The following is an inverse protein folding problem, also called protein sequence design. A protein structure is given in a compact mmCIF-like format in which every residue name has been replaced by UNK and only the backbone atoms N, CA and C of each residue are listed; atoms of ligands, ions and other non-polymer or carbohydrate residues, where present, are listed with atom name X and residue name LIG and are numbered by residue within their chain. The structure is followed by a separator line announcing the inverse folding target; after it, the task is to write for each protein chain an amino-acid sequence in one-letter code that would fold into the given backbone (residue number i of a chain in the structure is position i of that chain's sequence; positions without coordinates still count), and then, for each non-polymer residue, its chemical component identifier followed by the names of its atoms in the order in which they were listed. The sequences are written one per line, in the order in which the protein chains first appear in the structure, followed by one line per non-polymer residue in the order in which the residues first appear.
data_IF_593707188084
#
_entry.id   IF_593707188084
#
_cell.length_a   1.000
_cell.length_b   1.000
_cell.length_c   1.000
_cell.angle_alpha   90.00
_cell.angle_beta   90.00
_cell.angle_gamma   90.00
#
_symmetry.space_group_name_H-M   'P 1'
#
loop_
_entity.id
_entity.type
_entity.pdbx_description
1 polymer ?
#
# COMPACT_ATOMS: atom_id res chain seq x y z
N UNK A 1 -17.33 -22.42 -12.44
CA UNK A 1 -16.04 -22.98 -12.04
C UNK A 1 -16.25 -23.53 -10.42
N UNK A 2 -15.89 -24.58 -10.12
CA UNK A 2 -16.01 -25.12 -9.01
C UNK A 2 -15.43 -24.91 -7.94
N UNK A 3 -15.64 -24.64 -6.58
CA UNK A 3 -14.39 -23.84 -5.64
C UNK A 3 -13.75 -25.11 -4.96
N UNK A 4 -12.35 -24.78 -4.74
CA UNK A 4 -12.02 -26.38 -4.11
C UNK A 4 -12.19 -25.84 -2.85
N UNK A 5 -12.89 -26.93 -1.84
CA UNK A 5 -12.52 -26.88 -0.13
C UNK A 5 -11.33 -26.33 0.52
N UNK A 6 -10.47 -27.20 -0.13
CA UNK A 6 -9.27 -27.20 0.66
C UNK A 6 -9.01 -25.21 0.79
N UNK A 7 -8.89 -25.10 -0.57
CA UNK A 7 -7.85 -23.53 -1.22
C UNK A 7 -9.44 -22.64 -0.27
N UNK A 8 -10.79 -22.84 -0.23
CA UNK A 8 -11.81 -21.77 0.63
C UNK A 8 -11.04 -22.26 1.96
N UNK A 9 -11.18 -23.01 2.66
CA UNK A 9 -10.49 -23.23 3.89
C UNK A 9 -9.68 -22.31 4.07
N UNK A 10 -8.03 -22.50 3.51
CA UNK A 10 -7.08 -21.44 3.48
C UNK A 10 -7.36 -19.70 3.46
N UNK A 11 -8.16 -19.66 2.34
CA UNK A 11 -8.71 -18.39 2.32
C UNK A 11 -9.25 -17.89 3.67
N UNK A 12 -10.19 -18.55 4.18
CA UNK A 12 -11.19 -18.46 5.32
C UNK A 12 -9.91 -18.09 6.32
N UNK A 13 -9.07 -18.38 6.67
CA UNK A 13 -7.67 -18.37 7.48
C UNK A 13 -7.44 -17.24 7.52
N UNK A 14 -6.65 -16.84 6.54
CA UNK A 14 -5.67 -16.05 6.08
C UNK A 14 -6.87 -14.72 6.27
N UNK A 15 -8.43 -14.71 5.80
CA UNK A 15 -9.44 -13.66 6.34
C UNK A 15 -9.41 -13.30 7.55
N UNK A 16 -9.69 -14.46 8.38
CA UNK A 16 -9.60 -14.07 10.02
C UNK A 16 -8.43 -13.89 10.45
N UNK A 17 -6.94 -14.29 10.33
CA UNK A 17 -5.96 -13.42 10.47
C UNK A 17 -6.15 -12.03 10.21
N UNK A 18 -6.33 -11.97 9.28
CA UNK A 18 -6.08 -10.32 8.94
C UNK A 18 -7.41 -9.41 9.60
N UNK A 19 -8.60 -9.55 9.96
CA UNK A 19 -9.66 -9.22 11.06
C UNK A 19 -9.03 -9.21 12.04
N UNK A 20 -8.60 -10.14 12.90
CA UNK A 20 -7.68 -10.34 13.54
C UNK A 20 -7.14 -8.92 13.91
N UNK A 21 -6.06 -9.19 12.90
CA UNK A 21 -4.85 -8.36 12.69
C UNK A 21 -5.12 -6.98 12.90
N UNK A 22 -5.98 -6.46 12.28
CA UNK A 22 -6.73 -4.80 11.87
C UNK A 22 -7.78 -4.75 12.40
N UNK A 23 -8.87 -5.54 13.18
CA UNK A 23 -10.29 -5.30 13.22
C UNK A 23 -11.24 -5.55 12.51
N UNK A 24 -10.57 -5.34 11.58
CA UNK A 24 -11.75 -5.35 9.75
C UNK A 24 -10.92 -6.22 8.95
N UNK A 25 -12.02 -6.38 7.50
CA UNK A 25 -11.08 -6.67 6.42
C UNK A 25 -10.99 -6.03 5.38
N UNK A 26 -10.09 -5.45 4.99
CA UNK A 26 -10.24 -4.45 3.76
C UNK A 26 -10.53 -4.86 2.19
N UNK A 27 -11.06 -3.96 1.59
CA UNK A 27 -12.40 -4.49 0.77
C UNK A 27 -11.53 -5.11 -0.59
N UNK A 28 -9.77 -5.18 -0.68
CA UNK A 28 -9.09 -5.53 -1.25
C UNK A 28 -9.23 -7.29 -1.04
N UNK A 29 -9.18 -7.46 -0.08
CA UNK A 29 -9.08 -8.72 0.79
C UNK A 29 -10.67 -9.48 0.58
N UNK A 30 -11.32 -8.69 0.90
CA UNK A 30 -12.82 -9.47 0.43
C UNK A 30 -12.99 -9.91 -0.69
N UNK A 31 -12.88 -8.95 -1.49
CA UNK A 31 -12.97 -9.22 -2.83
C UNK A 31 -12.48 -10.56 -4.07
N UNK A 32 -10.60 -10.39 -3.24
CA UNK A 32 -10.15 -11.05 -4.09
C UNK A 32 -10.37 -12.50 -3.13
N UNK A 33 -10.47 -12.13 -2.57
CA UNK A 33 -11.15 -14.17 -1.29
C UNK A 33 -12.19 -14.44 -2.01
N UNK A 34 -13.04 -13.72 -2.65
CA UNK A 34 -14.27 -14.34 -3.93
C UNK A 34 -13.45 -15.74 -4.97
N UNK A 35 -12.01 -15.66 -4.93
CA UNK A 35 -11.68 -16.15 -5.78
C UNK A 35 -10.10 -16.73 -4.98
N UNK A 36 -10.41 -18.09 -4.21
CA UNK A 36 -9.37 -18.28 -3.70
C UNK A 36 -8.06 -18.38 -4.47
N UNK A 37 -8.32 -19.16 -5.17
CA UNK A 37 -7.44 -19.92 -6.28
C UNK A 37 -6.19 -18.03 -6.71
N UNK A 38 -6.88 -17.21 -6.47
CA UNK A 38 -6.31 -16.05 -6.67
C UNK A 38 -5.78 -15.32 -5.61
N UNK A 39 -6.53 -15.10 -4.75
CA UNK A 39 -6.69 -14.75 -3.28
C UNK A 39 -5.01 -15.23 -2.61
N UNK A 40 -5.21 -16.58 -2.61
CA UNK A 40 -3.77 -17.19 -1.92
C UNK A 40 -2.27 -16.71 -2.15
N UNK A 41 -1.98 -16.73 -3.55
CA UNK A 41 -1.07 -15.87 -3.99
C UNK A 41 -0.90 -14.70 -3.89
N UNK A 42 -1.78 -14.06 -4.05
CA UNK A 42 -1.35 -12.58 -3.51
C UNK A 42 -1.32 -12.37 -2.27
N UNK A 43 -2.31 -13.26 -1.30
CA UNK A 43 -1.87 -13.05 -0.12
C UNK A 43 -0.05 -12.89 0.28
N UNK A 44 0.13 -14.08 -0.16
CA UNK A 44 1.60 -14.80 0.04
C UNK A 44 2.63 -14.00 -0.23
N UNK A 45 2.22 -13.31 -1.62
CA UNK A 45 3.14 -12.18 -1.96
C UNK A 45 3.27 -11.31 -1.20
N UNK A 46 2.16 -10.89 -0.72
CA UNK A 46 2.26 -9.37 -0.09
C UNK A 46 3.17 -9.94 1.38
N UNK A 47 3.04 -10.63 1.20
CA UNK A 47 3.51 -11.33 3.11
C UNK A 47 5.10 -11.54 2.86
N UNK A 48 5.71 -12.24 1.34
CA UNK A 48 6.50 -11.76 1.25
C UNK A 48 7.26 -10.46 0.84
N UNK A 49 6.51 -9.90 0.63
CA UNK A 49 7.30 -8.46 0.24
C UNK A 49 7.45 -7.65 1.67
N UNK A 50 6.35 -7.56 2.25
CA UNK A 50 6.29 -6.81 3.87
C UNK A 50 6.90 -7.35 4.56
N UNK A 51 6.89 -9.13 4.83
CA UNK A 51 7.43 -9.69 6.27
C UNK A 51 8.81 -10.39 5.69
N UNK A 52 8.95 -10.84 4.82
CA UNK A 52 10.03 -11.81 4.25
C UNK A 52 11.20 -10.76 4.76
N UNK A 53 12.79 -11.88 4.38
CA UNK A 53 13.91 -11.27 4.92
C UNK A 53 14.56 -10.19 4.06
N UNK A 54 14.99 -9.43 4.08
CA UNK A 54 15.68 -8.22 3.18
C UNK A 54 16.30 -7.49 3.85
N UNK A 55 17.03 -6.03 3.25
CA UNK A 55 17.77 -5.53 3.60
C UNK A 55 16.99 -4.30 4.26
N UNK A 56 15.88 -4.31 4.41
CA UNK A 56 15.38 -3.04 5.41
C UNK A 56 14.27 -3.98 6.02
N UNK A 57 14.60 -2.69 7.49
CA UNK A 57 13.92 -3.69 8.97
C UNK A 57 12.31 -3.37 8.71
N UNK A 58 11.51 -4.26 9.56
CA UNK A 58 10.01 -4.20 9.14
C UNK A 58 9.63 -3.01 9.59
N UNK A 59 10.07 -1.69 10.78
CA UNK A 59 9.48 -0.24 10.62
C UNK A 59 9.80 0.26 9.37
N UNK A 60 10.92 0.29 8.52
CA UNK A 60 11.30 1.23 7.60
C UNK A 60 10.20 0.34 6.55
N UNK A 61 9.71 -0.65 6.01
CA UNK A 61 8.91 -1.64 5.18
C UNK A 61 7.92 -0.59 5.11
N UNK A 62 7.04 -0.52 6.76
CA UNK A 62 6.06 -0.14 6.80
C UNK A 62 6.04 1.77 6.34
N UNK A 63 6.96 2.02 7.22
CA UNK A 63 6.78 3.48 6.78
C UNK A 63 6.67 4.28 5.19
N UNK A 64 7.44 3.39 4.56
CA UNK A 64 7.89 3.39 2.93
C UNK A 64 6.41 3.02 2.39
N UNK A 65 5.53 2.10 2.81
CA UNK A 65 4.19 1.59 2.37
C UNK A 65 3.62 2.92 2.73
N UNK A 66 3.14 3.19 4.15
CA UNK A 66 2.46 4.50 4.38
C UNK A 66 2.94 5.76 3.34
N UNK A 67 4.08 5.92 3.11
CA UNK A 67 4.61 7.20 2.14
C UNK A 67 3.96 6.66 0.82
N UNK A 68 4.15 5.52 0.05
CA UNK A 68 3.91 5.22 -1.02
C UNK A 68 2.09 5.20 -1.33
N UNK A 69 1.31 4.75 -0.44
CA UNK A 69 0.35 5.22 0.14
C UNK A 69 -0.40 6.48 0.03
N UNK A 70 0.58 7.24 0.42
CA UNK A 70 -0.47 8.69 1.24
C UNK A 70 -0.02 9.32 -0.76
N UNK A 71 1.20 8.84 -1.61
CA UNK A 71 1.21 9.63 -2.57
C UNK A 71 0.46 8.98 -3.23
N UNK A 72 -0.14 7.75 -3.50
CA UNK A 72 -1.35 6.81 -4.08
C UNK A 72 -2.80 7.62 -4.07
N UNK A 73 -2.54 8.10 -2.66
CA UNK A 73 -4.19 8.68 -2.31
C UNK A 73 -5.40 7.61 -1.65
N UNK A 74 -4.36 6.61 -1.76
CA UNK A 74 -5.49 5.24 -1.03
C UNK A 74 -5.73 5.26 0.42
N UNK A 75 -6.65 5.36 0.91
CA UNK A 75 -7.27 5.95 1.63
C UNK A 75 -7.30 4.46 2.60
N UNK A 76 -7.59 3.83 2.12
CA UNK A 76 -7.58 2.18 3.25
C UNK A 76 -6.29 1.82 3.20
N UNK A 77 -5.10 1.63 1.91
CA UNK A 77 -3.98 1.41 2.02
C UNK A 77 -3.23 2.24 3.29
N UNK A 78 -3.60 3.74 3.57
CA UNK A 78 -2.72 4.49 3.81
C UNK A 78 -3.06 4.03 6.26
N UNK A 79 -3.96 3.58 5.87
CA UNK A 79 -4.75 3.33 7.45
C UNK A 79 -3.88 1.84 8.16
N UNK A 80 -4.16 1.05 6.85
CA UNK A 80 -4.10 -0.45 7.30
C UNK A 80 -2.32 -0.26 7.29
N UNK A 81 -1.73 0.43 6.52
CA UNK A 81 -0.01 0.64 6.80
C UNK A 81 0.81 1.68 7.34
N UNK A 82 -0.19 2.68 8.07
CA UNK A 82 -0.06 2.94 9.61
C UNK A 82 -0.47 2.32 10.83
N UNK A 83 -0.98 1.79 10.89
CA UNK A 83 -1.32 0.62 11.57
C UNK A 83 -0.10 -0.27 12.17
N UNK A 84 0.08 -1.24 10.68
CA UNK A 84 1.17 -1.70 10.67
C UNK A 84 2.89 -0.64 11.23
N UNK A 85 2.96 0.38 10.89
CA UNK A 85 4.25 0.87 11.07
C UNK A 85 4.00 0.93 12.04
N UNK A 86 2.92 1.92 13.29
CA UNK A 86 2.96 1.86 14.87
C UNK A 86 3.23 0.28 15.19
N UNK A 87 2.45 -0.82 15.34
CA UNK A 87 3.20 -1.89 15.54
C UNK A 87 4.58 -2.43 15.17
N UNK A 88 4.87 -1.78 14.75
CA UNK A 88 6.54 -2.10 14.31
C UNK A 88 7.33 -1.15 14.91
N UNK A 89 6.75 -0.29 15.87
CA UNK A 89 7.52 0.62 16.54
C UNK A 89 7.70 1.96 15.94
N UNK A 90 6.59 2.54 14.84
CA UNK A 90 6.81 4.05 14.28
C UNK A 90 6.53 4.80 15.45
N UNK A 91 7.02 5.91 15.15
CA UNK A 91 5.92 6.80 16.11
C UNK A 91 5.41 7.62 15.48
N UNK A 92 4.23 8.47 15.82
CA UNK A 92 3.67 8.92 15.75
C UNK A 92 4.73 10.49 14.47
N UNK A 93 5.82 11.17 15.16
CA UNK A 93 6.30 12.02 14.23
C UNK A 93 6.96 10.61 12.87
N UNK A 94 7.67 10.14 12.47
CA UNK A 94 8.12 9.24 11.42
C UNK A 94 6.80 8.65 10.97
N UNK A 95 5.55 8.65 10.98
CA UNK A 95 4.81 8.21 10.69
C UNK A 95 4.05 9.89 10.07
N UNK A 96 3.92 11.19 10.08
CA UNK A 96 3.80 12.46 9.63
C UNK A 96 4.51 12.52 8.31
N UNK A 97 6.19 12.23 8.94
CA UNK A 97 7.19 12.74 8.23
C UNK A 97 7.58 11.54 7.24
N UNK A 98 6.61 10.57 7.33
CA UNK A 98 6.20 9.71 5.99
C UNK A 98 5.58 10.09 4.92
N UNK A 99 4.32 10.41 5.46
CA UNK A 99 2.90 10.98 4.76
C UNK A 99 4.13 12.06 3.99
N UNK A 100 4.66 13.42 4.94
CA UNK A 100 4.95 14.15 4.30
C UNK A 100 5.99 14.01 2.89
N UNK A 101 6.78 13.18 3.05
CA UNK A 101 7.56 12.90 2.05
C UNK A 101 6.96 12.24 0.87
N UNK A 102 5.78 11.38 1.33
CA UNK A 102 5.01 10.55 0.33
C UNK A 102 4.07 11.84 -0.60
N UNK A 103 3.46 12.88 -0.45
CA UNK A 103 2.92 14.24 -0.56
C UNK A 103 3.71 15.15 -1.30
N UNK A 104 4.94 15.26 -0.75
CA UNK A 104 6.02 16.17 -1.47
C UNK A 104 6.09 15.42 -2.95
N UNK A 105 6.50 14.14 -2.98
CA UNK A 105 6.65 13.60 -4.52
C UNK A 105 5.49 13.64 -5.47
N UNK A 106 4.54 13.47 -4.75
CA UNK A 106 3.47 13.60 -5.12
C UNK A 106 2.98 14.72 -6.20
N UNK A 107 2.78 15.57 -5.29
CA UNK A 107 3.12 16.62 -5.88
C UNK A 107 4.12 17.30 -7.26
N UNK A 108 5.35 17.27 -6.86
CA UNK A 108 6.43 17.83 -7.82
C UNK A 108 6.20 16.52 -9.22
N UNK A 109 5.43 15.79 -8.93
CA UNK A 109 5.33 15.05 -10.01
C UNK A 109 4.38 15.60 -10.77
N UNK A 110 3.23 15.71 -10.24
CA UNK A 110 1.83 16.88 -10.71
C UNK A 110 2.59 18.32 -11.00
N UNK A 111 3.09 18.75 -10.48
CA UNK A 111 4.03 20.07 -10.62
C UNK A 111 5.09 19.88 -12.11
N UNK A 112 5.54 18.81 -12.40
CA UNK A 112 6.19 18.66 -13.31
C UNK A 112 5.96 18.08 -14.84
N UNK A 113 4.55 17.57 -14.58
CA UNK A 113 3.77 17.34 -15.82
C UNK A 113 3.60 19.12 -16.30
N UNK A 114 2.62 19.53 -15.05
CA UNK A 114 1.83 20.75 -15.53
C UNK A 114 2.92 22.19 -15.96
N UNK A 115 4.14 22.02 -15.43
CA UNK A 115 5.06 23.10 -15.82
C UNK A 115 5.58 22.70 -16.86
N UNK A 116 5.92 21.31 -17.49
CA UNK A 116 6.50 21.64 -18.70
C UNK A 116 5.20 21.66 -19.51
N UNK A 117 4.01 21.56 -19.76
CA UNK A 117 2.93 22.11 -20.46
C UNK A 117 3.01 23.57 -20.44
N UNK A 118 2.83 24.18 -19.75
CA UNK A 118 2.84 25.39 -19.36
C UNK A 118 4.42 26.00 -20.27
N UNK A 119 5.54 25.74 -19.54
CA UNK A 119 6.54 26.05 -20.18
C UNK A 119 7.03 26.31 -21.84
N UNK A 120 6.41 24.82 -22.32
CA UNK A 120 6.08 24.63 -24.14
C UNK A 120 5.22 25.41 -24.49
N UNK A 121 4.27 26.19 -23.80
CA UNK A 121 3.70 26.97 -24.32
C UNK A 121 3.90 28.02 -24.33
N UNK A 122 4.43 28.85 -23.49
CA UNK A 122 4.87 29.97 -23.10
C UNK A 122 6.82 30.16 -23.69
N UNK A 123 6.87 28.88 -24.50
CA UNK A 123 8.30 28.62 -24.32
C UNK A 123 8.79 29.90 -25.96
N UNK A 124 9.91 30.62 -25.72
CA UNK A 124 10.47 31.75 -26.79
C UNK A 124 10.79 31.12 -27.94
N UNK A 125 10.67 29.35 -28.22
CA UNK A 125 11.22 28.88 -29.49
C UNK A 125 9.74 28.72 -30.38
N UNK A 126 8.79 29.21 -29.61
CA UNK A 126 7.33 29.14 -30.98
C UNK A 126 7.26 30.58 -31.47
N UNK A 127 8.33 31.83 -31.29
CA UNK A 127 8.29 32.68 -32.06
C UNK A 127 8.85 32.67 -33.58
#
# INVERSE_FOLDING_TARGET
MQEDPEERAIADKILRSIEKQYGFIPVVNQVLSERPDKFIPAANYGKAVMEGKGELDQKTKYLLAVSAATALGGEHCVRVQMHHASAAGATKDEILESMLIGSYIAMTRAQSYAFREYSDMFSEKEK
#
